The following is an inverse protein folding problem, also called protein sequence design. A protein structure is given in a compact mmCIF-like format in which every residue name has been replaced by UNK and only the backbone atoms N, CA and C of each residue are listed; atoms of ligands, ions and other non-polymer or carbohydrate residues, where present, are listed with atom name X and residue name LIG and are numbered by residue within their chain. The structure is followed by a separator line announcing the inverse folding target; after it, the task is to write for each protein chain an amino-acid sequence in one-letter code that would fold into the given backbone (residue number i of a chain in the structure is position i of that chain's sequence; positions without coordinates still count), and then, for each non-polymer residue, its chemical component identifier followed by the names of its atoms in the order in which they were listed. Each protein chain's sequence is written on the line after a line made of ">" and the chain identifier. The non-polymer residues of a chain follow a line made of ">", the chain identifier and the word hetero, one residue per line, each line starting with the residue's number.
data_IF_317725246883
#
_entry.id   IF_317725246883
#
_cell.length_a   1.000
_cell.length_b   1.000
_cell.length_c   1.000
_cell.angle_alpha   90.00
_cell.angle_beta   90.00
_cell.angle_gamma   90.00
#
_symmetry.space_group_name_H-M   'P 1'
#
loop_
_entity.id
_entity.type
_entity.pdbx_description
1 polymer ?
#
# COMPACT_ATOMS: atom_id res chain seq x y z
N UNK A 1 -26.21 86.24 29.46
CA UNK A 1 -25.79 85.00 28.78
C UNK A 1 -24.65 85.07 28.18
N UNK A 2 -23.10 84.93 28.82
CA UNK A 2 -21.91 85.35 27.70
C UNK A 2 -21.36 84.37 27.36
N UNK A 3 -22.10 83.78 26.23
CA UNK A 3 -21.49 82.75 25.44
C UNK A 3 -20.28 83.14 24.41
N UNK A 4 -19.70 84.08 24.75
CA UNK A 4 -18.18 84.74 24.69
C UNK A 4 -17.20 84.51 25.30
N UNK A 5 -17.35 83.88 27.10
CA UNK A 5 -16.51 83.90 27.64
C UNK A 5 -15.80 82.42 27.92
N UNK A 6 -16.92 81.56 27.68
CA UNK A 6 -17.37 80.15 27.23
C UNK A 6 -16.02 79.30 26.41
N UNK A 7 -16.18 79.99 25.03
CA UNK A 7 -15.66 80.11 23.76
C UNK A 7 -14.03 80.19 24.05
N UNK A 8 -13.68 81.55 24.65
CA UNK A 8 -12.64 82.36 25.17
C UNK A 8 -11.45 81.12 25.95
N UNK A 9 -12.74 80.64 27.31
CA UNK A 9 -11.37 79.47 28.06
C UNK A 9 -11.62 78.25 27.13
N UNK A 10 -12.46 77.67 26.32
CA UNK A 10 -11.78 76.42 25.32
C UNK A 10 -10.84 76.84 24.63
N UNK A 11 -10.25 77.87 23.74
CA UNK A 11 -9.59 78.11 23.43
C UNK A 11 -7.66 78.56 23.67
N UNK A 12 -7.86 78.44 24.79
CA UNK A 12 -6.66 78.89 25.68
C UNK A 12 -6.24 77.39 26.08
N UNK A 13 -7.22 76.13 26.23
CA UNK A 13 -6.74 75.09 26.96
C UNK A 13 -6.20 74.09 25.80
N UNK A 14 -6.24 74.28 24.79
CA UNK A 14 -5.63 73.52 23.45
C UNK A 14 -4.25 74.37 23.00
N UNK A 15 -3.96 75.24 23.55
CA UNK A 15 -2.35 76.02 22.83
C UNK A 15 -1.40 75.52 23.81
N UNK A 16 -1.96 75.25 25.01
CA UNK A 16 -0.91 74.68 26.42
C UNK A 16 -0.89 72.96 26.57
N UNK A 17 -0.52 72.61 24.67
CA UNK A 17 -0.49 71.42 24.93
C UNK A 17 0.54 71.02 25.15
N UNK A 18 1.09 70.41 26.54
CA UNK A 18 2.21 69.95 27.83
C UNK A 18 3.09 68.99 26.81
N UNK A 19 4.57 69.79 26.60
CA UNK A 19 5.17 69.24 25.69
C UNK A 19 5.47 67.98 26.51
N UNK A 20 5.24 67.79 27.45
CA UNK A 20 5.07 66.10 28.22
C UNK A 20 4.44 65.00 27.51
N UNK A 21 3.55 65.12 26.41
CA UNK A 21 3.36 64.30 25.68
C UNK A 21 4.27 63.89 24.29
N UNK A 22 5.06 64.50 23.93
CA UNK A 22 5.96 64.07 23.06
C UNK A 22 7.23 63.09 23.31
N UNK A 23 6.75 63.09 24.50
CA UNK A 23 8.15 61.37 25.30
C UNK A 23 7.26 60.68 24.96
N UNK A 24 6.08 60.43 25.27
CA UNK A 24 5.02 59.39 25.17
C UNK A 24 5.00 58.73 24.03
N UNK A 25 4.95 59.47 22.84
CA UNK A 25 5.56 58.51 21.17
C UNK A 25 6.61 58.36 20.70
N UNK A 26 7.45 59.01 21.73
CA UNK A 26 8.99 58.30 21.50
C UNK A 26 9.29 56.85 22.06
N UNK A 27 8.35 56.36 23.14
CA UNK A 27 8.67 54.83 23.34
C UNK A 27 7.88 54.53 22.71
N UNK A 28 7.49 54.14 21.92
CA UNK A 28 6.55 53.27 21.02
C UNK A 28 7.22 53.23 19.33
N UNK A 29 8.27 53.41 19.30
CA UNK A 29 9.20 53.08 18.30
C UNK A 29 9.78 52.00 19.15
N UNK A 30 9.37 50.64 18.98
CA UNK A 30 9.79 49.20 19.22
C UNK A 30 10.63 49.16 18.09
N UNK A 31 11.91 49.21 18.19
CA UNK A 31 12.65 48.38 16.81
C UNK A 31 12.18 46.69 17.12
N UNK A 32 11.52 46.49 16.64
CA UNK A 32 10.96 45.16 16.72
C UNK A 32 12.05 45.08 15.23
N UNK A 33 13.29 44.83 15.44
CA UNK A 33 14.47 45.02 14.36
C UNK A 33 14.05 43.07 14.12
N UNK A 34 13.22 42.38 13.62
CA UNK A 34 12.90 41.03 14.17
C UNK A 34 11.35 41.20 12.99
N UNK A 35 11.59 40.49 11.32
CA UNK A 35 10.72 40.14 11.18
C UNK A 35 10.19 38.58 11.39
N UNK A 36 8.94 38.16 11.22
CA UNK A 36 7.70 36.92 11.67
C UNK A 36 8.97 36.03 11.25
N UNK A 37 8.50 34.41 11.78
CA UNK A 37 8.71 33.66 11.09
C UNK A 37 8.69 33.51 9.64
N UNK A 38 8.93 33.03 9.04
CA UNK A 38 8.80 32.89 7.04
C UNK A 38 8.97 33.89 6.66
N UNK A 39 9.91 35.17 7.18
CA UNK A 39 9.93 36.19 6.55
C UNK A 39 11.23 37.12 6.96
N UNK A 40 11.78 37.79 6.09
CA UNK A 40 13.52 38.27 6.12
C UNK A 40 13.33 39.58 5.45
N UNK A 41 14.45 40.59 6.13
CA UNK A 41 14.81 41.35 5.58
C UNK A 41 14.82 41.69 4.24
N UNK A 42 14.22 42.73 3.64
CA UNK A 42 14.83 43.15 2.03
C UNK A 42 16.19 43.81 1.87
N UNK A 43 16.74 44.15 1.45
CA UNK A 43 18.17 44.76 0.99
C UNK A 43 18.07 46.01 0.29
N UNK A 44 16.77 45.89 -0.52
CA UNK A 44 16.84 46.71 -1.26
C UNK A 44 15.62 47.93 -1.06
N UNK A 45 15.05 48.05 0.16
CA UNK A 45 14.39 48.81 0.61
C UNK A 45 14.22 49.07 2.10
N UNK A 46 13.78 50.24 2.78
CA UNK A 46 13.68 50.35 4.28
C UNK A 46 13.18 49.61 5.19
N UNK A 47 13.69 48.25 5.79
CA UNK A 47 13.18 47.57 6.72
C UNK A 47 11.66 46.81 6.29
N UNK A 48 11.64 46.57 5.38
CA UNK A 48 10.11 45.53 4.70
C UNK A 48 10.68 44.38 5.10
N UNK A 49 9.57 43.39 5.52
CA UNK A 49 9.20 41.95 5.57
C UNK A 49 8.69 41.73 4.88
N UNK A 50 9.90 41.11 3.98
CA UNK A 50 9.30 39.61 2.89
C UNK A 50 9.39 38.55 3.06
N UNK A 51 8.18 37.66 2.56
CA UNK A 51 8.18 36.42 3.16
C UNK A 51 9.26 35.52 1.95
N UNK A 52 9.48 34.46 3.00
CA UNK A 52 10.95 33.59 2.01
C UNK A 52 10.09 33.15 1.09
N UNK A 53 10.91 32.72 -0.10
CA UNK A 53 10.42 32.26 -1.00
C UNK A 53 10.23 30.76 -0.75
N UNK A 54 9.55 29.48 -1.57
CA UNK A 54 9.03 28.78 -1.55
C UNK A 54 10.90 27.74 -1.76
N UNK A 55 10.77 26.98 -0.69
CA UNK A 55 11.74 26.12 -1.14
C UNK A 55 12.74 26.86 0.35
N UNK A 56 12.65 27.97 1.03
CA UNK A 56 13.21 28.72 2.01
C UNK A 56 12.38 28.68 2.99
N UNK A 57 13.26 28.70 4.58
CA UNK A 57 12.46 28.98 5.79
C UNK A 57 12.63 29.83 6.44
N UNK A 58 11.97 30.13 8.28
CA UNK A 58 12.84 30.95 8.70
C UNK A 58 12.17 30.58 10.06
N UNK A 59 12.90 30.18 10.88
CA UNK A 59 12.05 29.70 12.46
C UNK A 59 12.09 30.60 13.64
N UNK A 60 12.74 31.89 13.71
CA UNK A 60 13.16 32.91 14.71
C UNK A 60 14.69 33.30 14.97
N UNK A 61 14.74 34.56 14.47
CA UNK A 61 16.38 35.01 15.41
C UNK A 61 17.54 34.46 15.14
N UNK A 62 17.40 32.82 14.75
CA UNK A 62 18.89 32.61 14.98
C UNK A 62 19.68 32.97 13.33
N UNK A 63 19.07 33.55 12.57
CA UNK A 63 19.51 33.59 10.97
C UNK A 63 18.63 34.64 10.64
N UNK A 64 19.65 35.77 9.91
CA UNK A 64 18.88 37.01 9.20
C UNK A 64 18.37 36.69 8.12
N UNK A 65 19.33 35.48 7.20
CA UNK A 65 18.59 35.24 5.71
C UNK A 65 17.92 33.90 5.63
N UNK A 66 16.91 33.82 4.98
CA UNK A 66 16.29 32.94 4.90
C UNK A 66 17.42 31.83 4.55
N UNK A 67 16.62 30.27 4.97
CA UNK A 67 17.77 29.42 4.74
C UNK A 67 16.59 28.09 4.07
N UNK A 68 17.64 27.72 3.18
CA UNK A 68 17.07 26.68 2.13
C UNK A 68 16.48 25.21 3.31
N UNK A 69 15.56 24.76 2.71
CA UNK A 69 15.24 23.41 3.36
C UNK A 69 16.41 22.19 2.82
N UNK A 70 16.93 21.45 4.18
CA UNK A 70 17.69 20.59 3.51
C UNK A 70 16.56 19.30 2.69
N UNK A 71 17.15 18.49 1.78
CA UNK A 71 16.94 17.17 1.10
C UNK A 71 15.88 16.69 1.86
N UNK A 72 14.60 16.08 1.19
CA UNK A 72 13.78 15.37 2.06
C UNK A 72 12.69 16.21 2.36
N UNK A 73 12.74 17.34 2.51
CA UNK A 73 11.76 18.55 3.09
C UNK A 73 11.84 19.35 1.79
N UNK A 74 10.33 20.14 2.26
CA UNK A 74 9.71 21.48 1.40
C UNK A 74 9.15 22.15 2.49
N UNK A 75 9.39 23.47 1.44
CA UNK A 75 8.91 24.91 2.19
C UNK A 75 7.55 25.59 1.18
N UNK A 76 6.61 26.05 1.86
CA UNK A 76 5.70 27.31 0.38
C UNK A 76 6.53 28.23 0.95
N UNK A 77 6.16 29.22 -0.04
CA UNK A 77 6.20 30.66 0.72
C UNK A 77 5.90 31.24 1.74
N UNK A 78 6.48 31.81 2.58
CA UNK A 78 6.41 32.36 3.67
C UNK A 78 6.50 31.18 5.04
N UNK A 79 7.06 30.34 4.62
CA UNK A 79 6.74 29.10 5.96
C UNK A 79 7.80 29.29 6.93
N UNK A 80 7.65 29.21 8.08
CA UNK A 80 8.25 28.98 9.40
C UNK A 80 9.49 28.16 9.50
N UNK A 81 9.08 27.23 9.18
CA UNK A 81 9.86 25.84 8.81
C UNK A 81 9.86 24.82 7.94
N UNK A 82 10.46 23.88 7.59
CA UNK A 82 10.70 23.11 7.09
C UNK A 82 9.40 21.66 6.79
N UNK A 83 8.69 21.18 5.66
CA UNK A 83 7.42 20.51 6.22
C UNK A 83 8.24 19.15 5.41
N UNK A 84 8.76 18.08 6.07
CA UNK A 84 9.08 16.54 5.46
C UNK A 84 8.12 16.48 3.94
N UNK A 85 9.07 15.50 3.50
CA UNK A 85 8.29 14.86 1.90
C UNK A 85 7.52 13.84 2.77
N UNK A 86 5.86 13.81 2.51
CA UNK A 86 4.97 12.47 2.93
C UNK A 86 5.38 10.68 2.41
N UNK A 87 4.95 9.99 3.02
CA UNK A 87 5.25 8.35 2.02
C UNK A 87 5.27 8.57 0.37
N UNK A 88 6.21 7.82 -0.01
CA UNK A 88 5.71 7.47 -1.47
C UNK A 88 6.45 9.40 -2.27
N UNK A 89 6.46 10.52 -1.45
CA UNK A 89 7.50 11.09 -2.08
C UNK A 89 8.84 11.13 -1.65
N UNK A 90 9.74 12.49 -2.20
CA UNK A 90 11.05 12.59 -1.97
C UNK A 90 11.24 14.20 -2.55
N UNK A 91 12.55 14.82 -1.97
CA UNK A 91 12.79 15.98 -1.97
C UNK A 91 14.12 15.57 -2.58
N UNK A 92 15.14 16.12 -4.01
CA UNK A 92 16.12 15.44 -4.43
C UNK A 92 17.07 17.20 -3.52
N UNK A 93 16.82 17.64 -4.26
CA UNK A 93 17.86 18.94 -3.82
C UNK A 93 17.16 19.92 -2.75
N UNK A 94 18.03 20.46 -1.90
CA UNK A 94 17.96 21.55 -1.22
C UNK A 94 17.02 22.71 -1.73
N UNK A 95 16.13 23.50 -1.20
CA UNK A 95 14.96 24.30 -1.39
C UNK A 95 14.25 24.13 -2.43
N UNK A 96 13.65 22.76 -2.24
CA UNK A 96 12.63 22.26 -2.78
C UNK A 96 11.50 22.52 -2.13
N UNK A 97 10.42 23.43 -2.96
CA UNK A 97 9.11 24.10 -2.94
C UNK A 97 7.80 23.06 -2.93
N UNK A 98 8.14 21.57 -3.08
CA UNK A 98 6.83 20.77 -3.21
C UNK A 98 7.84 19.71 -3.29
N UNK A 99 7.35 18.51 -3.00
CA UNK A 99 7.88 16.78 -2.70
C UNK A 99 7.33 16.62 -4.00
N UNK A 100 8.35 15.77 -4.80
CA UNK A 100 8.23 14.80 -6.12
C UNK A 100 7.57 13.72 -5.72
N UNK A 101 6.48 13.01 -6.30
CA UNK A 101 6.32 11.64 -5.90
C UNK A 101 7.50 10.63 -6.62
N UNK A 102 7.60 9.74 -5.88
CA UNK A 102 8.31 8.35 -6.28
C UNK A 102 8.07 7.90 -7.88
N UNK A 103 8.57 7.36 -8.96
CA UNK A 103 8.04 6.63 -9.74
C UNK A 103 7.66 5.57 -9.60
N UNK A 104 6.86 4.64 -10.55
CA UNK A 104 6.58 3.04 -10.71
C UNK A 104 7.98 2.10 -10.47
N UNK A 105 7.75 1.68 -10.01
CA UNK A 105 8.76 0.17 -9.02
C UNK A 105 10.20 1.31 -8.31
N UNK A 106 9.76 2.43 -7.78
CA UNK A 106 10.19 2.92 -6.85
C UNK A 106 9.62 3.05 -5.88
N UNK A 107 9.95 3.53 -4.13
CA UNK A 107 8.72 3.92 -2.71
C UNK A 107 9.85 4.84 -2.30
N UNK A 108 8.87 5.66 -1.65
CA UNK A 108 9.35 5.80 -0.11
C UNK A 108 8.94 5.69 1.08
N UNK A 109 9.43 4.51 1.48
CA UNK A 109 9.02 4.15 2.67
C UNK A 109 8.49 5.20 3.96
N UNK A 110 9.38 5.99 4.61
CA UNK A 110 9.42 6.86 5.33
C UNK A 110 8.98 8.53 5.00
N UNK A 111 8.94 8.77 5.86
CA UNK A 111 8.58 10.87 5.61
C UNK A 111 9.87 11.19 5.36
N UNK A 112 10.33 12.03 4.82
CA UNK A 112 11.83 13.04 5.16
C UNK A 112 12.87 12.64 3.96
N UNK A 113 12.74 11.55 2.93
CA UNK A 113 13.14 10.88 1.91
C UNK A 113 13.73 11.75 0.44
N UNK A 114 15.13 12.13 0.36
CA UNK A 114 15.96 12.46 -0.53
C UNK A 114 15.93 11.77 -1.98
N UNK A 115 15.56 10.85 -1.65
CA UNK A 115 15.60 9.73 -3.21
C UNK A 115 14.57 8.64 -2.95
N UNK A 116 14.34 8.08 -3.98
CA UNK A 116 13.31 6.86 -3.89
C UNK A 116 14.14 5.94 -3.38
N UNK A 117 13.29 4.92 -3.39
CA UNK A 117 14.41 2.73 -3.43
C UNK A 117 13.57 2.04 -4.07
N UNK A 118 14.11 1.68 -4.91
CA UNK A 118 13.68 0.45 -6.05
C UNK A 118 13.07 -0.72 -5.00
N UNK A 119 11.74 -0.58 -5.13
CA UNK A 119 11.36 -2.28 -4.78
C UNK A 119 12.39 -3.56 -4.71
N UNK A 120 12.07 -4.21 -3.66
CA UNK A 120 13.29 -5.44 -3.95
C UNK A 120 12.79 -6.27 -4.96
N UNK A 121 13.33 -6.90 -5.68
CA UNK A 121 13.12 -8.24 -6.41
C UNK A 121 12.26 -9.09 -5.90
N UNK A 122 11.04 -9.37 -6.51
CA UNK A 122 9.74 -10.00 -6.56
C UNK A 122 9.01 -9.34 -5.75
N UNK A 123 9.31 -8.16 -6.01
CA UNK A 123 7.57 -7.24 -5.36
C UNK A 123 8.01 -5.98 -6.55
N UNK A 124 6.96 -5.33 -6.84
CA UNK A 124 6.29 -4.15 -7.77
C UNK A 124 5.73 -3.38 -7.15
N UNK A 125 6.14 -1.80 -8.25
CA UNK A 125 4.87 -0.85 -8.00
C UNK A 125 4.09 -0.65 -8.87
N UNK A 126 2.89 -0.49 -9.46
CA UNK A 126 2.53 -0.35 -10.62
C UNK A 126 2.25 1.56 -11.04
N UNK A 127 2.09 2.11 -9.41
CA UNK A 127 1.23 3.69 -9.38
C UNK A 127 2.33 4.32 -8.44
N UNK A 128 2.71 5.59 -9.16
CA UNK A 128 3.93 6.59 -8.74
C UNK A 128 3.21 6.84 -7.46
N UNK A 129 3.94 7.64 -6.69
CA UNK A 129 3.69 7.74 -5.18
C UNK A 129 3.49 6.88 -3.88
N UNK A 130 3.70 5.69 -4.49
CA UNK A 130 3.11 4.70 -3.64
C UNK A 130 4.48 4.11 -1.97
N UNK A 131 4.13 4.34 -0.96
CA UNK A 131 4.67 4.03 0.14
C UNK A 131 5.52 3.14 -0.06
N UNK A 132 4.68 2.01 -0.41
CA UNK A 132 5.30 0.49 -0.24
C UNK A 132 4.87 -0.24 -1.61
N UNK A 133 6.17 -1.25 -1.41
CA UNK A 133 6.18 -2.66 -2.40
C UNK A 133 5.03 -3.55 -2.47
N UNK A 134 4.98 -4.16 -3.56
CA UNK A 134 3.64 -5.14 -3.36
C UNK A 134 4.20 -6.44 -4.17
N UNK A 135 4.03 -7.55 -3.08
CA UNK A 135 4.48 -8.69 -3.68
C UNK A 135 4.04 -9.13 -4.96
N UNK A 136 4.90 -10.16 -5.75
CA UNK A 136 4.17 -10.65 -6.89
C UNK A 136 3.55 -11.83 -6.15
N UNK A 137 2.61 -11.89 -7.08
CA UNK A 137 1.21 -13.03 -6.76
C UNK A 137 2.03 -14.55 -6.96
N UNK A 138 1.55 -15.41 -6.65
CA UNK A 138 2.15 -16.94 -7.14
C UNK A 138 2.53 -16.81 -8.47
N UNK A 139 3.11 -17.75 -8.73
CA UNK A 139 3.23 -17.71 -10.86
C UNK A 139 3.66 -16.72 -11.47
N UNK A 140 3.79 -15.52 -10.49
CA UNK A 140 4.59 -14.28 -11.62
C UNK A 140 6.12 -13.98 -10.48
N UNK A 141 6.84 -13.39 -11.27
CA UNK A 141 8.26 -12.99 -10.41
C UNK A 141 8.37 -11.18 -11.43
N UNK A 142 9.73 -10.81 -10.35
CA UNK A 142 9.63 -9.74 -10.59
C UNK A 142 11.57 -9.43 -10.58
N UNK A 143 12.10 -8.83 -11.21
CA UNK A 143 13.47 -7.84 -10.87
C UNK A 143 13.06 -6.87 -9.92
N UNK A 144 14.00 -6.51 -9.48
CA UNK A 144 13.79 -5.20 -8.63
C UNK A 144 13.84 -3.55 -9.14
N UNK A 145 12.99 -3.22 -8.70
CA UNK A 145 12.53 -1.65 -9.75
C UNK A 145 11.49 -1.99 -10.42
N UNK A 146 10.74 -3.25 -10.32
CA UNK A 146 9.94 -3.42 -11.27
C UNK A 146 8.75 -2.89 -11.09
N UNK A 147 8.35 -2.21 -12.29
CA UNK A 147 6.47 -1.88 -12.16
C UNK A 147 5.30 -2.93 -12.47
N UNK A 148 5.70 -3.88 -12.81
CA UNK A 148 4.62 -5.16 -12.55
C UNK A 148 5.15 -6.26 -12.86
N UNK A 149 4.83 -7.51 -12.22
CA UNK A 149 5.10 -9.16 -12.20
C UNK A 149 5.10 -9.71 -13.25
N UNK A 150 6.09 -10.13 -14.07
CA UNK A 150 5.97 -11.16 -15.30
C UNK A 150 5.54 -12.64 -14.54
N UNK A 151 4.35 -12.81 -15.65
CA UNK A 151 4.15 -14.38 -15.82
C UNK A 151 5.28 -15.71 -16.11
N UNK A 152 5.24 -16.44 -14.95
CA UNK A 152 6.30 -17.61 -15.63
C UNK A 152 5.92 -18.24 -16.34
N UNK A 153 7.22 -18.55 -17.45
CA UNK A 153 6.76 -19.32 -18.71
C UNK A 153 6.71 -20.93 -18.17
N UNK A 154 5.86 -21.17 -19.21
CA UNK A 154 5.71 -22.71 -19.27
C UNK A 154 7.10 -23.61 -18.45
N UNK A 155 6.80 -24.45 -17.88
CA UNK A 155 7.68 -25.40 -17.18
C UNK A 155 8.56 -24.89 -15.74
N UNK A 156 7.95 -23.84 -15.65
CA UNK A 156 8.31 -22.81 -14.83
C UNK A 156 7.43 -22.53 -13.36
N UNK A 157 7.72 -22.61 -12.04
CA UNK A 157 6.42 -22.11 -10.98
C UNK A 157 7.67 -21.23 -10.40
N UNK A 158 6.45 -19.90 -9.27
CA UNK A 158 7.12 -19.03 -8.73
C UNK A 158 6.34 -18.92 -7.13
N UNK A 159 6.22 -19.18 -6.29
CA UNK A 159 5.74 -19.23 -5.23
C UNK A 159 5.19 -16.93 -5.09
N UNK A 160 4.62 -17.08 -3.89
CA UNK A 160 4.42 -15.64 -4.04
C UNK A 160 6.01 -14.67 -3.27
N UNK A 161 5.95 -13.65 -4.03
CA UNK A 161 7.26 -12.78 -3.63
C UNK A 161 8.52 -13.59 -4.29
N UNK A 162 8.33 -13.87 -5.66
CA UNK A 162 9.62 -14.67 -5.91
C UNK A 162 10.41 -13.42 -6.79
N UNK A 163 11.87 -13.67 -6.99
CA UNK A 163 12.68 -12.96 -7.54
C UNK A 163 12.72 -13.38 -9.11
N UNK A 164 12.73 -14.38 -8.96
CA UNK A 164 12.89 -15.49 -10.70
C UNK A 164 11.42 -16.72 -10.35
N UNK A 165 10.89 -16.75 -11.74
CA UNK A 165 10.80 -18.62 -11.56
C UNK A 165 11.38 -19.60 -11.70
N UNK A 166 10.95 -20.13 -10.75
CA UNK A 166 11.93 -21.32 -10.62
C UNK A 166 11.59 -22.43 -11.90
N UNK A 167 12.60 -23.32 -12.55
CA UNK A 167 11.97 -24.64 -13.39
C UNK A 167 11.23 -25.77 -12.79
N UNK A 168 10.44 -26.27 -12.98
CA UNK A 168 9.68 -27.87 -12.31
C UNK A 168 10.88 -28.80 -12.14
N UNK A 169 11.01 -29.57 -11.11
CA UNK A 169 11.77 -30.48 -11.23
C UNK A 169 10.93 -31.79 -12.28
N UNK A 170 12.49 -32.55 -12.82
CA UNK A 170 11.88 -33.62 -13.44
C UNK A 170 10.68 -34.89 -13.16
N UNK A 171 10.38 -35.03 -13.99
CA UNK A 171 8.62 -35.77 -13.42
C UNK A 171 7.56 -35.01 -13.34
N UNK A 172 7.96 -33.51 -13.21
CA UNK A 172 6.77 -32.29 -13.36
C UNK A 172 6.69 -31.33 -14.50
N UNK A 173 5.40 -30.91 -14.75
CA UNK A 173 5.52 -30.11 -15.50
C UNK A 173 4.45 -28.95 -15.03
N UNK A 174 4.22 -27.45 -15.24
CA UNK A 174 3.86 -26.10 -15.22
C UNK A 174 3.40 -25.43 -16.29
N UNK A 175 2.10 -25.08 -16.13
CA UNK A 175 1.43 -24.22 -16.99
C UNK A 175 2.14 -22.87 -17.07
N UNK A 176 1.93 -21.85 -18.42
CA UNK A 176 2.27 -20.49 -17.95
C UNK A 176 1.73 -19.67 -16.85
N UNK A 177 2.10 -19.24 -15.53
CA UNK A 177 1.56 -18.48 -14.24
C UNK A 177 1.66 -19.46 -13.29
N UNK A 178 1.80 -20.45 -13.64
CA UNK A 178 1.69 -21.59 -12.41
C UNK A 178 2.22 -21.47 -11.32
N UNK A 179 2.06 -21.48 -9.67
CA UNK A 179 2.37 -21.53 -8.70
C UNK A 179 2.95 -22.75 -8.20
N UNK A 180 2.91 -23.56 -8.71
CA UNK A 180 3.40 -25.51 -8.52
C UNK A 180 3.70 -25.69 -9.57
N UNK A 181 4.27 -27.30 -10.03
CA UNK A 181 4.63 -28.02 -10.39
C UNK A 181 3.75 -29.61 -10.41
N UNK A 182 2.85 -29.73 -11.52
CA UNK A 182 2.11 -30.99 -11.10
C UNK A 182 2.47 -31.80 -12.23
N UNK A 183 2.68 -33.31 -11.27
CA UNK A 183 3.30 -34.67 -11.78
C UNK A 183 2.74 -35.09 -13.08
N UNK A 184 3.72 -35.25 -13.98
CA UNK A 184 3.40 -35.83 -14.63
C UNK A 184 2.49 -37.51 -14.47
N UNK A 185 1.54 -38.05 -15.13
CA UNK A 185 0.77 -39.34 -15.20
C UNK A 185 1.53 -40.59 -15.91
N UNK A 186 1.24 -41.45 -15.16
CA UNK A 186 1.76 -42.83 -15.32
C UNK A 186 1.63 -42.86 -16.46
N UNK A 187 3.17 -43.65 -17.41
CA UNK A 187 2.99 -43.77 -18.75
C UNK A 187 3.80 -42.91 -19.04
N UNK A 188 3.84 -41.59 -18.57
CA UNK A 188 4.68 -40.34 -19.31
C UNK A 188 5.67 -39.88 -18.34
N UNK A 189 6.62 -39.27 -18.60
CA UNK A 189 7.99 -38.63 -18.08
C UNK A 189 8.10 -36.96 -18.60
N UNK A 190 8.76 -36.59 -18.21
CA UNK A 190 8.91 -35.01 -18.21
C UNK A 190 10.70 -34.61 -17.49
N UNK A 191 11.31 -33.68 -18.60
CA UNK A 191 12.98 -33.35 -17.97
C UNK A 191 12.72 -32.30 -17.13
N UNK A 192 13.69 -31.55 -16.57
CA UNK A 192 13.47 -30.59 -15.77
C UNK A 192 13.29 -29.13 -16.78
N UNK A 193 12.24 -28.29 -16.29
CA UNK A 193 11.61 -27.45 -16.61
C UNK A 193 10.96 -27.75 -18.30
N UNK A 194 10.56 -28.94 -17.97
CA UNK A 194 9.82 -29.02 -19.16
C UNK A 194 8.02 -28.82 -19.21
N UNK A 195 7.35 -28.08 -20.33
CA UNK A 195 6.52 -27.48 -19.96
C UNK A 195 5.00 -28.93 -20.22
N UNK A 196 5.46 -29.77 -20.94
CA UNK A 196 4.70 -30.64 -21.16
C UNK A 196 5.12 -32.62 -21.03
N UNK A 197 4.53 -33.45 -20.51
CA UNK A 197 4.65 -34.61 -20.42
C UNK A 197 4.58 -35.29 -21.52
N UNK A 198 6.00 -36.07 -22.00
CA UNK A 198 5.85 -36.87 -23.23
C UNK A 198 5.46 -38.26 -22.46
N UNK A 199 4.76 -38.97 -23.67
CA UNK A 199 4.87 -40.25 -23.44
C UNK A 199 5.85 -41.35 -23.21
N UNK A 200 5.93 -42.28 -23.11
CA UNK A 200 7.24 -43.42 -23.07
C UNK A 200 6.93 -44.00 -24.48
N UNK A 201 7.97 -44.30 -25.04
CA UNK A 201 7.91 -45.34 -26.34
C UNK A 201 7.41 -46.93 -26.23
N UNK A 202 7.14 -47.18 -26.99
CA UNK A 202 7.01 -48.59 -26.67
C UNK A 202 7.73 -49.31 -26.29
N UNK A 203 7.45 -50.07 -25.16
CA UNK A 203 8.06 -51.47 -24.63
C UNK A 203 8.84 -50.64 -23.33
N UNK A 204 8.30 -49.16 -22.79
CA UNK A 204 8.99 -48.41 -21.69
C UNK A 204 7.95 -48.34 -20.77
N UNK A 205 7.67 -47.81 -19.59
CA UNK A 205 6.87 -47.53 -18.68
C UNK A 205 7.58 -46.40 -17.66
N UNK A 206 6.57 -46.00 -16.90
CA UNK A 206 6.97 -44.71 -15.78
C UNK A 206 5.67 -44.61 -14.74
N UNK A 207 6.42 -44.47 -13.79
CA UNK A 207 5.13 -44.33 -12.65
C UNK A 207 4.90 -42.68 -12.80
N UNK A 208 4.00 -42.37 -11.85
CA UNK A 208 3.40 -41.44 -11.88
C UNK A 208 4.87 -40.16 -11.19
N UNK A 209 4.72 -39.06 -12.26
CA UNK A 209 5.97 -38.32 -11.81
C UNK A 209 7.29 -39.04 -11.80
N UNK A 210 7.91 -40.07 -13.01
CA UNK A 210 8.72 -40.04 -13.15
C UNK A 210 9.70 -39.42 -14.05
N UNK A 211 11.31 -39.10 -14.13
CA UNK A 211 11.82 -38.30 -14.91
C UNK A 211 12.20 -39.40 -16.34
N UNK A 212 12.12 -40.91 -15.76
CA UNK A 212 12.45 -41.32 -16.97
C UNK A 212 11.40 -43.03 -17.66
N UNK A 213 12.11 -42.96 -18.75
CA UNK A 213 11.04 -44.71 -19.01
C UNK A 213 12.27 -45.59 -18.99
N UNK A 214 11.76 -46.30 -17.80
CA UNK A 214 12.04 -47.53 -17.48
C UNK A 214 11.74 -48.86 -18.70
N UNK A 215 12.73 -49.62 -19.16
CA UNK A 215 12.10 -51.13 -19.73
C UNK A 215 11.18 -51.32 -18.93
N UNK A 216 9.97 -52.12 -19.78
CA UNK A 216 9.53 -53.30 -19.04
C UNK A 216 10.26 -54.29 -19.02
N UNK A 217 10.22 -55.10 -17.66
CA UNK A 217 11.24 -56.09 -17.09
C UNK A 217 10.00 -57.23 -18.29
N UNK A 218 11.20 -57.70 -19.31
CA UNK A 218 10.98 -58.56 -20.10
C UNK A 218 10.85 -59.50 -18.87
N UNK A 219 9.18 -60.03 -19.29
CA UNK A 219 9.56 -61.27 -18.15
C UNK A 219 10.13 -61.70 -17.58
N UNK A 220 10.83 -61.10 -16.31
CA UNK A 220 11.62 -62.17 -15.67
C UNK A 220 11.29 -63.57 -14.89
N UNK A 221 10.78 -64.32 -15.94
CA UNK A 221 10.89 -65.72 -15.83
C UNK A 221 12.04 -65.82 -14.38
N UNK A 222 11.25 -65.66 -13.47
CA UNK A 222 11.62 -66.54 -12.04
C UNK A 222 10.45 -66.43 -11.08
N UNK A 223 9.67 -67.70 -11.39
CA UNK A 223 9.59 -67.96 -9.45
C UNK A 223 10.28 -66.87 -8.35
N UNK A 224 8.74 -66.07 -8.05
CA UNK A 224 8.93 -65.58 -6.85
C UNK A 224 8.48 -67.03 -6.26
N UNK A 225 9.85 -67.27 -5.38
CA UNK A 225 9.54 -67.79 -4.36
C UNK A 225 9.81 -66.66 -3.54
N UNK A 226 9.07 -66.10 -2.80
CA UNK A 226 8.64 -65.93 -1.40
C UNK A 226 9.87 -65.96 -0.86
N UNK A 227 11.11 -64.68 -0.43
CA UNK A 227 11.93 -64.64 0.70
C UNK A 227 11.34 -65.80 1.88
N UNK A 228 11.91 -66.50 2.00
CA UNK A 228 11.43 -67.41 3.40
C UNK A 228 12.16 -66.80 4.65
N UNK A 229 10.74 -65.90 4.90
CA UNK A 229 10.38 -65.31 6.48
C UNK A 229 10.97 -66.35 7.43
N UNK A 230 12.14 -65.91 7.77
CA UNK A 230 12.57 -67.26 9.30
C UNK A 230 11.89 -67.09 10.10
N UNK A 231 11.38 -68.44 10.26
CA UNK A 231 10.18 -69.22 10.75
C UNK A 231 10.51 -68.41 12.27
N UNK A 232 9.12 -67.47 12.62
CA UNK A 232 9.15 -67.30 14.05
C UNK A 232 8.16 -67.77 14.78
N UNK A 233 8.82 -69.00 15.77
CA UNK A 233 8.08 -69.91 16.30
C UNK A 233 7.03 -69.65 17.06
N UNK A 234 5.62 -69.98 17.14
CA UNK A 234 4.54 -69.96 17.83
C UNK A 234 5.08 -70.35 19.24
N UNK A 235 5.66 -68.89 20.28
CA UNK A 235 6.13 -68.98 21.27
C UNK A 235 4.12 -68.95 22.30
N UNK A 236 4.06 -70.28 22.48
CA UNK A 236 2.89 -70.80 23.46
C UNK A 236 2.77 -69.03 24.21
N UNK A 237 1.09 -69.11 24.59
CA UNK A 237 -0.12 -68.96 25.31
C UNK A 237 0.51 -68.33 26.68
N UNK A 238 0.25 -67.17 26.54
CA UNK A 238 -0.35 -66.64 27.90
C UNK A 238 -1.15 -65.53 27.68
N UNK A 239 -2.66 -66.30 29.03
CA UNK A 239 -3.77 -65.38 28.96
C UNK A 239 -3.45 -63.95 29.56
N UNK A 240 -3.86 -63.05 28.64
CA UNK A 240 -4.17 -61.60 28.91
C UNK A 240 -5.44 -61.33 29.44
N UNK A 241 -5.33 -61.46 30.77
CA UNK A 241 -6.89 -60.97 31.53
C UNK A 241 -6.74 -59.51 31.32
N UNK A 242 -8.17 -58.84 31.11
CA UNK A 242 -8.46 -57.83 30.94
C UNK A 242 -8.36 -57.17 32.20
N UNK A 243 -7.35 -56.22 32.54
CA UNK A 243 -8.00 -55.36 34.18
C UNK A 243 -9.17 -54.48 33.84
N UNK A 244 -9.81 -54.38 33.90
CA UNK A 244 -11.16 -53.08 34.55
C UNK A 244 -10.45 -51.97 35.07
N UNK A 245 -10.22 -50.93 34.10
CA UNK A 245 -10.03 -49.47 34.38
C UNK A 245 -11.47 -48.92 34.77
N UNK A 246 -11.18 -48.28 36.15
CA UNK A 246 -12.79 -47.37 36.63
C UNK A 246 -12.91 -46.23 35.73
N UNK A 247 -14.30 -46.20 36.00
CA UNK A 247 -15.27 -44.83 35.07
C UNK A 247 -14.55 -43.65 35.45
N UNK A 248 -14.34 -42.85 34.23
CA UNK A 248 -14.31 -41.74 34.38
C UNK A 248 -15.84 -40.59 33.59
N UNK A 249 -16.31 -40.04 34.61
CA UNK A 249 -17.40 -39.36 34.52
C UNK A 249 -17.31 -38.77 32.98
N UNK A 250 -18.84 -37.99 32.44
CA UNK A 250 -18.65 -37.64 31.40
C UNK A 250 -18.73 -35.83 31.65
N UNK A 251 -18.04 -35.18 31.46
CA UNK A 251 -17.83 -33.52 31.52
C UNK A 251 -18.67 -33.11 30.63
N UNK A 252 -19.85 -32.14 30.89
CA UNK A 252 -21.13 -31.42 30.52
C UNK A 252 -21.11 -30.40 29.48
N UNK A 253 -21.30 -30.66 28.00
CA UNK A 253 -21.33 -29.32 27.16
C UNK A 253 -21.81 -28.31 27.54
N UNK A 254 -21.59 -27.34 26.97
CA UNK A 254 -22.11 -26.05 27.08
C UNK A 254 -22.76 -25.81 26.07
N UNK A 255 -23.85 -24.82 25.85
CA UNK A 255 -25.03 -24.76 25.40
C UNK A 255 -25.12 -24.17 23.90
N UNK A 256 -25.39 -25.05 22.92
CA UNK A 256 -25.60 -24.40 21.62
C UNK A 256 -27.18 -23.17 21.85
N UNK A 257 -26.30 -21.98 21.22
CA UNK A 257 -27.54 -21.27 21.17
C UNK A 257 -28.14 -21.35 20.03
N UNK A 258 -29.34 -21.92 19.64
CA UNK A 258 -30.37 -21.57 18.34
C UNK A 258 -30.69 -20.34 17.80
N UNK A 259 -29.96 -20.07 16.65
CA UNK A 259 -30.45 -18.69 16.21
C UNK A 259 -31.51 -19.51 15.38
N UNK A 260 -32.88 -18.76 15.73
CA UNK A 260 -34.01 -19.29 14.71
C UNK A 260 -34.01 -18.06 13.32
N UNK A 261 -34.28 -18.89 12.94
CA UNK A 261 -35.08 -18.04 11.64
C UNK A 261 -35.81 -17.10 11.77
N UNK A 262 -36.38 -15.94 11.80
CA UNK A 262 -37.27 -14.90 11.59
C UNK A 262 -37.79 -14.25 10.18
N UNK A 263 -38.45 -13.81 9.25
CA UNK A 263 -38.93 -13.09 8.96
C UNK A 263 -39.36 -11.75 9.27
N UNK A 264 -39.08 -10.45 8.56
CA UNK A 264 -40.13 -9.73 9.21
C UNK A 264 -40.93 -9.37 8.00
N UNK A 265 -42.31 -9.44 8.20
CA UNK A 265 -43.37 -8.97 7.55
C UNK A 265 -43.62 -7.55 7.36
N UNK A 266 -43.87 -7.22 5.97
CA UNK A 266 -44.83 -5.93 5.78
C UNK A 266 -45.94 -5.45 6.52
N UNK A 267 -45.89 -4.31 7.07
CA UNK A 267 -47.32 -3.99 7.28
C UNK A 267 -47.19 -2.28 6.98
N UNK A 268 -47.76 -1.16 5.96
CA UNK A 268 -48.04 -0.13 5.71
C UNK A 268 -48.83 0.18 6.69
N UNK A 269 -49.02 1.87 6.50
CA UNK A 269 -50.11 2.70 7.41
C UNK A 269 -50.83 3.55 6.05
N UNK A 270 -52.21 3.31 6.06
CA UNK A 270 -53.32 3.98 4.80
C UNK A 270 -53.44 5.29 5.00
N UNK A 271 -53.79 5.49 3.83
CA UNK A 271 -54.55 7.19 3.39
C UNK A 271 -55.59 8.09 4.77
N UNK A 272 -55.00 9.20 4.32
CA UNK A 272 -56.27 10.22 3.66
C UNK A 272 -55.70 11.79 3.87
N UNK A 273 -55.64 12.53 3.24
CA UNK A 273 -56.38 12.98 1.95
C UNK A 273 -55.64 14.54 1.27
N UNK A 274 -56.42 14.49 0.06
CA UNK A 274 -56.35 15.50 -1.16
C UNK A 274 -55.47 16.45 -1.33
N UNK A 275 -54.69 17.40 -2.09
CA UNK A 275 -55.47 17.44 -3.92
C UNK A 275 -54.65 18.55 -4.49
N UNK A 276 -54.75 18.47 -5.72
CA UNK A 276 -54.06 19.43 -6.72
C UNK A 276 -52.89 19.01 -7.28
N UNK A 277 -52.77 18.00 -8.50
CA UNK A 277 -52.73 19.22 -10.08
C UNK A 277 -52.23 19.89 -10.20
N UNK A 278 -50.77 19.68 -11.23
CA UNK A 278 -50.97 20.63 -12.00
C UNK A 278 -49.91 19.84 -13.19
N UNK A 279 -49.99 19.75 -14.76
CA UNK A 279 -49.45 18.77 -15.36
C UNK A 279 -49.29 19.66 -16.04
N UNK A 280 -47.67 19.31 -17.15
CA UNK A 280 -47.40 19.73 -18.10
C UNK A 280 -46.76 18.94 -19.06
N UNK A 281 -47.08 18.42 -19.97
CA UNK A 281 -46.44 17.74 -21.24
C UNK A 281 -45.24 18.10 -21.70
N UNK A 282 -44.71 17.32 -22.52
CA UNK A 282 -44.03 17.30 -23.95
C UNK A 282 -43.15 16.05 -23.85
N UNK A 283 -43.57 15.28 -24.71
CA UNK A 283 -43.43 14.61 -26.08
C UNK A 283 -42.78 15.46 -26.80
N UNK A 284 -41.40 14.84 -27.47
CA UNK A 284 -40.47 14.95 -28.53
C UNK A 284 -39.28 13.93 -28.70
N UNK A 285 -40.16 13.54 -29.70
CA UNK A 285 -39.34 12.24 -31.03
C UNK A 285 -38.10 12.64 -31.66
N UNK A 286 -37.14 11.93 -32.01
CA UNK A 286 -36.47 11.28 -33.13
C UNK A 286 -35.84 12.64 -33.74
N UNK A 287 -34.78 12.33 -34.67
CA UNK A 287 -33.56 11.56 -34.95
C UNK A 287 -32.59 12.54 -35.82
N UNK A 288 -31.54 11.23 -35.60
CA UNK A 288 -29.96 11.55 -36.63
C UNK A 288 -30.26 12.90 -37.69
N UNK A 289 -29.14 12.86 -38.51
CA UNK A 289 -27.55 12.07 -38.79
C UNK A 289 -26.80 12.84 -39.11
N UNK A 290 -25.47 12.01 -38.99
CA UNK A 290 -23.77 11.90 -39.81
C UNK A 290 -23.72 12.87 -40.24
N UNK A 291 -22.03 13.33 -40.19
CA UNK A 291 -20.83 12.84 -41.48
C UNK A 291 -20.07 14.01 -41.17
N UNK A 292 -18.70 13.83 -42.10
CA UNK A 292 -17.82 14.34 -41.23
C UNK A 292 -16.94 15.83 -42.11
N UNK A 293 -15.96 15.95 -41.31
CA UNK A 293 -14.36 16.40 -41.88
C UNK A 293 -13.67 16.16 -41.31
#
# INVERSE_FOLDING_TARGET
>A
MNFSLLVAAALLAALTGSSADRNLQRGKRQDHKMCLPGHQLSEDSDRMCEPCSAGTHREIAVNSKCQKCPPGSYSRAGAAACSKCWPGSFAASSGSASCQKCAKGSIAATDGLSSCTPCPAGSFVRFSGSPACVKCPAGTSSKAGAEECSKCQPGHFSPPGAAACKPCPAGRISTAGASACHRCPAGSFSVAGASACHRCPAGKFSARGASICTRCPAAASLLWAPPLAPAVRPAASQLWVPRLAPSARPASSPPQKAASSARPALRAPSLTRRARLSAKSATGTSPWPSSPA
#
